data_IF_993817708469
#
_entry.id   IF_993817708469
#
_cell.length_a   1.000
_cell.length_b   1.000
_cell.length_c   1.000
_cell.angle_alpha   90.00
_cell.angle_beta   90.00
_cell.angle_gamma   90.00
#
_symmetry.space_group_name_H-M   'P 1'
#
loop_
_entity.id
_entity.type
_entity.pdbx_description
1 polymer ?
#
# COMPACT_ATOMS: atom_id res chain seq x y z
N UNK A 1 -0.99 -5.92 -73.39
CA UNK A 1 -1.18 -5.17 -71.96
C UNK A 1 -1.63 -4.89 -70.66
N UNK A 2 -1.13 -5.13 -69.29
CA UNK A 2 -1.74 -5.18 -68.23
C UNK A 2 -2.57 -6.54 -68.10
N UNK A 3 -2.54 -7.74 -67.00
CA UNK A 3 -2.24 -8.83 -66.68
C UNK A 3 -3.33 -8.87 -65.29
N UNK A 4 -4.10 -9.92 -65.44
CA UNK A 4 -4.32 -11.00 -64.16
C UNK A 4 -5.20 -10.57 -63.18
N UNK A 5 -6.29 -11.27 -62.97
CA UNK A 5 -7.38 -11.53 -62.47
C UNK A 5 -6.79 -11.85 -60.15
N UNK A 6 -7.10 -11.67 -59.15
CA UNK A 6 -6.75 -11.96 -58.41
C UNK A 6 -7.86 -13.55 -57.71
N UNK A 7 -6.67 -14.51 -57.35
CA UNK A 7 -7.34 -15.69 -56.38
C UNK A 7 -6.34 -15.57 -54.96
N UNK A 8 -6.77 -15.59 -54.23
CA UNK A 8 -6.30 -15.85 -52.37
C UNK A 8 -5.48 -14.83 -52.37
N UNK A 9 -5.68 -14.55 -50.76
CA UNK A 9 -5.10 -13.91 -49.86
C UNK A 9 -5.75 -14.85 -48.30
N UNK A 10 -5.29 -15.87 -47.41
CA UNK A 10 -5.70 -15.96 -46.07
C UNK A 10 -4.77 -15.14 -45.49
N UNK A 11 -5.76 -14.75 -44.07
CA UNK A 11 -5.15 -14.73 -42.87
C UNK A 11 -4.13 -13.39 -42.74
N UNK A 12 -4.71 -12.25 -41.52
CA UNK A 12 -4.39 -12.18 -40.38
C UNK A 12 -5.79 -10.95 -39.94
N UNK A 13 -6.13 -11.32 -38.35
CA UNK A 13 -6.09 -10.61 -37.53
C UNK A 13 -5.99 -9.77 -37.32
N UNK A 14 -6.58 -8.98 -36.17
CA UNK A 14 -7.26 -9.14 -34.64
C UNK A 14 -7.55 -8.21 -34.46
N UNK A 15 -8.75 -8.64 -33.65
CA UNK A 15 -9.70 -7.94 -32.13
C UNK A 15 -10.07 -6.85 -32.31
N UNK A 16 -11.86 -7.05 -32.46
CA UNK A 16 -12.60 -6.29 -32.26
C UNK A 16 -13.17 -6.60 -31.20
N UNK A 17 -13.22 -6.59 -30.08
CA UNK A 17 -13.92 -7.78 -28.79
C UNK A 17 -13.80 -7.02 -27.62
N UNK A 18 -15.58 -6.11 -27.65
CA UNK A 18 -16.04 -6.28 -26.52
C UNK A 18 -15.55 -5.73 -25.60
N UNK A 19 -15.97 -4.85 -25.08
CA UNK A 19 -15.47 -4.13 -24.00
C UNK A 19 -16.76 -4.32 -23.07
N UNK A 20 -17.09 -5.46 -22.11
CA UNK A 20 -18.01 -5.67 -21.04
C UNK A 20 -17.89 -5.22 -20.15
N UNK A 21 -19.13 -3.61 -19.95
CA UNK A 21 -18.88 -3.29 -19.03
C UNK A 21 -19.40 -3.61 -18.00
N UNK A 22 -18.26 -3.26 -16.99
CA UNK A 22 -18.45 -3.37 -15.48
C UNK A 22 -18.38 -2.17 -14.67
N UNK A 23 -19.33 -1.88 -14.30
CA UNK A 23 -19.53 -0.34 -13.69
C UNK A 23 -17.95 0.22 -12.57
N UNK A 24 -17.42 1.15 -13.16
CA UNK A 24 -16.70 1.16 -12.15
C UNK A 24 -16.68 2.00 -11.04
N UNK A 25 -17.29 1.93 -9.83
CA UNK A 25 -17.53 2.66 -8.61
C UNK A 25 -17.30 2.04 -7.33
N UNK A 26 -16.84 1.05 -7.29
CA UNK A 26 -17.16 0.41 -5.72
C UNK A 26 -15.11 0.40 -5.07
N UNK A 27 -13.68 0.18 -5.72
CA UNK A 27 -12.70 -0.31 -5.39
C UNK A 27 -11.62 0.36 -4.63
N UNK A 28 -12.36 1.80 -4.85
CA UNK A 28 -11.30 2.61 -4.49
C UNK A 28 -12.68 4.17 -3.89
N UNK A 29 -13.19 4.03 -2.74
CA UNK A 29 -13.66 5.28 -2.13
C UNK A 29 -12.70 5.90 -1.41
N UNK A 30 -11.74 5.62 -0.61
CA UNK A 30 -10.10 5.89 0.53
C UNK A 30 -9.03 5.60 -0.36
N UNK A 31 -8.26 6.67 0.26
CA UNK A 31 -6.51 6.81 0.19
C UNK A 31 -6.17 6.22 0.42
N UNK A 32 -4.95 5.90 0.33
CA UNK A 32 -3.67 5.51 0.89
C UNK A 32 -3.26 5.43 2.02
N UNK A 33 -2.14 5.13 2.66
CA UNK A 33 -1.86 5.58 3.80
C UNK A 33 -0.67 6.94 2.93
N UNK A 34 -0.70 7.84 3.71
CA UNK A 34 0.13 9.03 3.50
C UNK A 34 1.34 8.82 4.34
N UNK A 35 1.00 9.01 4.71
CA UNK A 35 2.84 9.01 6.38
C UNK A 35 2.96 7.31 6.65
N UNK A 36 4.18 7.41 6.37
CA UNK A 36 4.92 5.85 7.25
C UNK A 36 4.57 5.54 8.87
N UNK A 37 4.80 6.69 9.40
CA UNK A 37 4.10 6.18 10.71
C UNK A 37 2.96 6.28 10.86
N UNK A 38 1.99 6.59 10.39
CA UNK A 38 0.57 7.12 10.32
C UNK A 38 -0.51 6.18 9.44
N UNK A 39 -0.38 4.46 9.51
CA UNK A 39 -1.13 3.59 8.56
C UNK A 39 -2.56 3.68 7.93
N UNK A 40 -3.50 4.92 8.66
CA UNK A 40 -4.75 5.21 9.18
C UNK A 40 -5.41 6.15 8.67
N UNK A 41 -4.01 7.68 8.51
CA UNK A 41 -4.38 8.52 8.27
C UNK A 41 -5.00 9.72 9.16
N UNK A 42 -4.66 9.34 10.69
CA UNK A 42 -5.32 9.90 11.63
C UNK A 42 -5.37 11.18 11.42
N UNK A 43 -5.92 11.89 11.66
CA UNK A 43 -5.95 13.11 11.61
C UNK A 43 -5.61 13.61 12.86
N UNK A 44 -4.61 15.11 13.37
CA UNK A 44 -4.34 15.70 14.02
C UNK A 44 -5.09 16.06 14.98
N UNK A 45 -5.36 16.27 16.49
CA UNK A 45 -6.26 16.87 17.24
C UNK A 45 -5.72 18.58 17.03
N UNK A 46 -5.80 18.86 18.54
CA UNK A 46 -5.44 20.13 19.08
C UNK A 46 -3.97 19.66 19.61
N UNK A 47 -3.55 21.30 19.67
CA UNK A 47 -2.14 21.42 19.97
C UNK A 47 -2.38 23.20 20.21
N UNK A 48 -1.43 23.48 20.99
CA UNK A 48 -0.97 25.20 20.94
C UNK A 48 -1.07 25.63 20.13
N UNK A 49 -1.15 25.80 18.80
CA UNK A 49 -0.99 26.25 17.11
C UNK A 49 -3.00 25.97 16.80
N UNK A 50 -3.26 25.20 17.43
CA UNK A 50 -4.51 25.28 16.61
C UNK A 50 -5.04 23.75 16.89
N UNK A 51 -6.21 23.08 15.78
CA UNK A 51 -6.96 22.14 15.51
C UNK A 51 -6.83 21.96 14.15
N UNK A 52 -6.08 20.36 13.85
CA UNK A 52 -5.63 20.01 12.55
C UNK A 52 -7.31 19.24 11.49
N UNK A 53 -8.46 19.34 12.24
CA UNK A 53 -9.89 19.14 11.56
C UNK A 53 -9.81 20.11 10.36
N UNK A 54 -10.81 19.75 9.20
CA UNK A 54 -11.44 20.63 8.46
C UNK A 54 -12.53 21.39 9.24
N UNK A 55 -12.42 22.57 9.02
CA UNK A 55 -13.69 24.19 10.00
C UNK A 55 -13.53 24.06 11.04
N UNK A 56 -11.89 23.99 11.23
CA UNK A 56 -11.20 24.57 12.30
C UNK A 56 -11.12 25.86 12.57
N UNK A 57 -10.90 26.23 14.04
CA UNK A 57 -10.83 28.04 13.86
C UNK A 57 -9.43 28.13 13.34
N UNK A 58 -8.32 28.56 13.15
CA UNK A 58 -7.51 29.35 13.02
C UNK A 58 -7.17 30.13 14.00
N UNK A 59 -6.15 30.04 14.86
CA UNK A 59 -5.67 31.03 15.80
C UNK A 59 -5.62 32.21 15.94
N UNK A 60 -5.33 32.64 14.48
CA UNK A 60 -5.12 34.25 14.33
C UNK A 60 -6.89 34.86 13.48
N UNK A 61 -7.64 34.39 13.81
CA UNK A 61 -8.93 34.80 13.43
C UNK A 61 -9.34 34.72 12.17
N UNK A 62 -8.76 34.68 11.45
CA UNK A 62 -9.08 35.10 9.88
C UNK A 62 -9.31 33.84 9.25
N UNK A 63 -10.37 33.01 9.82
CA UNK A 63 -11.32 31.99 9.06
C UNK A 63 -10.64 30.59 9.32
N UNK A 64 -11.95 29.59 8.39
CA UNK A 64 -11.47 28.02 9.19
C UNK A 64 -10.58 27.58 8.42
N UNK A 65 -9.90 26.00 8.98
CA UNK A 65 -9.36 25.68 8.45
C UNK A 65 -10.09 24.77 7.00
N UNK A 66 -9.12 25.18 5.87
CA UNK A 66 -9.40 24.53 4.48
C UNK A 66 -9.65 23.84 4.11
N UNK A 67 -8.42 22.33 4.86
CA UNK A 67 -8.31 21.36 4.69
C UNK A 67 -8.40 20.60 5.96
N UNK A 68 -7.11 19.50 6.25
CA UNK A 68 -6.77 18.56 7.18
C UNK A 68 -5.47 17.94 7.49
N UNK A 69 -5.16 18.01 8.87
CA UNK A 69 -3.49 17.78 8.95
C UNK A 69 -3.84 16.49 9.32
N UNK A 70 -2.98 15.77 8.77
CA UNK A 70 -3.00 14.18 8.56
C UNK A 70 -1.39 13.82 9.79
N UNK A 71 -1.35 13.59 10.41
CA UNK A 71 -0.50 13.09 11.61
C UNK A 71 0.66 12.44 10.49
N UNK A 72 1.93 13.02 11.31
CA UNK A 72 2.93 12.51 10.05
C UNK A 72 4.42 12.91 10.46
N UNK A 73 5.27 12.32 11.23
CA UNK A 73 6.71 12.76 11.89
C UNK A 73 8.09 13.48 10.66
N UNK A 74 8.23 14.38 11.31
CA UNK A 74 9.26 14.99 10.67
C UNK A 74 10.22 13.81 10.04
N UNK A 75 10.87 14.23 8.74
CA UNK A 75 11.65 13.58 7.71
C UNK A 75 11.26 11.97 7.96
N UNK A 76 9.55 11.29 7.85
CA UNK A 76 9.27 10.61 7.70
C UNK A 76 9.03 10.04 6.02
N UNK A 77 8.60 9.41 5.85
CA UNK A 77 8.25 9.11 4.43
C UNK A 77 7.32 9.12 4.15
N UNK A 78 6.39 9.86 2.92
CA UNK A 78 5.01 10.03 2.46
C UNK A 78 5.25 9.44 1.10
N UNK A 79 3.77 9.04 1.21
CA UNK A 79 3.34 8.15 0.19
C UNK A 79 2.12 8.56 -0.85
N UNK A 80 1.87 8.30 -2.18
CA UNK A 80 0.95 9.15 -2.61
C UNK A 80 -0.26 8.50 -2.52
N UNK A 81 -1.38 9.57 -2.06
CA UNK A 81 -2.72 9.28 -1.32
C UNK A 81 -3.57 7.97 -2.35
N UNK A 82 -3.31 8.30 -3.49
CA UNK A 82 -4.00 7.81 -4.92
C UNK A 82 -3.10 7.89 -6.33
N UNK A 83 -3.63 7.20 -7.33
CA UNK A 83 -2.50 7.48 -8.94
C UNK A 83 -2.95 8.43 -9.66
N UNK A 84 -2.09 9.15 -9.92
CA UNK A 84 -2.08 10.42 -10.81
C UNK A 84 -0.94 10.81 -11.43
N UNK A 85 -1.16 12.50 -11.99
CA UNK A 85 -0.32 13.21 -12.23
C UNK A 85 0.07 14.00 -11.32
N UNK A 86 1.72 14.31 -10.92
CA UNK A 86 2.23 15.55 -10.49
C UNK A 86 2.00 16.90 -10.90
N UNK A 87 1.51 17.79 -10.49
CA UNK A 87 1.77 19.30 -11.05
C UNK A 87 2.29 19.93 -10.42
N UNK A 88 3.47 20.36 -10.74
CA UNK A 88 4.23 21.61 -10.09
C UNK A 88 4.57 21.33 -8.35
N UNK A 89 5.77 22.30 -7.79
CA UNK A 89 5.63 22.66 -6.20
C UNK A 89 4.51 23.75 -6.18
N UNK A 90 4.12 23.91 -5.34
CA UNK A 90 3.40 24.71 -4.46
C UNK A 90 4.28 25.24 -2.95
N UNK A 91 3.54 26.60 -2.84
CA UNK A 91 4.28 27.22 -1.90
C UNK A 91 3.18 27.92 -1.32
N UNK A 92 2.78 27.84 -0.07
CA UNK A 92 1.79 28.02 0.74
C UNK A 92 1.63 29.27 2.11
N UNK A 93 3.10 29.37 2.58
CA UNK A 93 3.01 30.20 3.25
C UNK A 93 3.87 31.15 2.24
N UNK A 94 3.75 32.24 1.62
CA UNK A 94 4.72 33.37 0.94
C UNK A 94 5.94 34.20 1.75
N UNK A 95 6.16 33.72 3.40
CA UNK A 95 7.00 34.07 3.89
C UNK A 95 8.32 33.41 3.94
N UNK A 96 8.79 32.08 3.07
CA UNK A 96 9.54 31.70 2.78
C UNK A 96 10.04 30.75 3.95
N UNK A 97 9.50 29.87 4.39
CA UNK A 97 9.36 28.97 5.29
C UNK A 97 10.35 28.01 5.15
N UNK A 98 10.83 26.96 5.95
CA UNK A 98 11.68 25.94 5.39
C UNK A 98 10.85 24.87 5.60
N UNK A 99 9.60 24.96 5.67
CA UNK A 99 8.35 23.94 5.24
C UNK A 99 7.23 24.48 4.47
N UNK A 100 7.79 25.55 3.24
CA UNK A 100 6.81 26.04 2.74
C UNK A 100 6.78 25.28 1.21
N UNK A 101 7.13 24.19 1.22
CA UNK A 101 7.32 23.25 -0.28
C UNK A 101 6.22 22.21 -0.21
N UNK A 102 5.91 21.54 -1.30
CA UNK A 102 4.97 20.57 -1.50
C UNK A 102 4.31 20.64 -3.19
N UNK A 103 3.12 19.91 -3.10
CA UNK A 103 2.97 19.41 -4.41
C UNK A 103 1.36 19.48 -4.25
N UNK A 104 0.81 18.99 -6.39
CA UNK A 104 -0.62 18.90 -5.96
C UNK A 104 -0.56 18.05 -7.28
N UNK A 105 -1.48 17.34 -6.73
CA UNK A 105 -1.90 15.84 -7.28
C UNK A 105 -3.18 16.74 -8.66
N UNK A 106 -3.45 15.75 -9.70
CA UNK A 106 -4.38 15.50 -10.67
C UNK A 106 -4.65 14.21 -10.70
N UNK A 107 -5.89 13.53 -10.68
CA UNK A 107 -6.08 12.37 -11.17
C UNK A 107 -5.76 12.59 -12.69
N UNK A 108 -5.30 11.77 -13.81
CA UNK A 108 -5.49 11.47 -15.40
C UNK A 108 -6.70 10.48 -15.56
N UNK A 109 -7.78 11.23 -15.51
CA UNK A 109 -8.90 10.70 -16.29
C UNK A 109 -9.10 11.03 -17.43
N UNK A 110 -8.71 10.91 -18.47
CA UNK A 110 -9.06 11.07 -19.90
C UNK A 110 -10.20 10.71 -20.14
N UNK A 111 -11.54 10.62 -19.13
CA UNK A 111 -12.82 10.12 -19.37
C UNK A 111 -13.89 11.41 -19.34
N UNK A 112 -14.26 11.60 -19.92
CA UNK A 112 -15.42 12.97 -20.28
C UNK A 112 -16.33 13.20 -18.80
N UNK A 113 -16.67 11.92 -18.19
CA UNK A 113 -17.69 11.61 -17.36
C UNK A 113 -17.46 10.73 -15.81
N UNK A 114 -15.49 11.39 -15.68
CA UNK A 114 -15.82 11.11 -14.28
C UNK A 114 -14.74 12.58 -13.85
N UNK A 115 -15.60 13.45 -12.56
CA UNK A 115 -14.81 14.89 -12.19
C UNK A 115 -13.31 14.65 -11.84
N UNK A 116 -12.43 15.23 -12.36
CA UNK A 116 -10.95 14.95 -11.94
C UNK A 116 -10.84 15.39 -10.60
N UNK A 117 -10.19 14.62 -9.90
CA UNK A 117 -9.83 15.10 -8.37
C UNK A 117 -8.27 15.52 -8.35
N UNK A 118 -8.55 16.72 -7.63
CA UNK A 118 -7.46 17.00 -7.67
C UNK A 118 -6.90 17.16 -5.60
N UNK A 119 -5.66 17.90 -5.47
CA UNK A 119 -5.64 17.25 -3.66
C UNK A 119 -3.73 18.16 -3.81
N UNK A 120 -4.02 19.31 -2.72
CA UNK A 120 -2.23 19.32 -2.43
C UNK A 120 -1.84 19.04 -1.24
N UNK A 121 -0.73 18.52 -1.45
CA UNK A 121 0.28 17.97 -0.33
C UNK A 121 0.95 18.71 0.46
N UNK A 122 1.12 19.72 1.34
CA UNK A 122 1.92 20.75 1.91
C UNK A 122 2.93 20.14 2.82
N UNK A 123 4.00 20.16 3.06
CA UNK A 123 4.94 20.22 4.20
C UNK A 123 5.77 18.97 3.83
N UNK A 124 5.43 18.75 2.48
CA UNK A 124 6.30 17.49 1.82
C UNK A 124 7.40 17.58 0.88
N UNK A 125 9.09 18.08 1.17
CA UNK A 125 10.02 17.56 0.11
C UNK A 125 9.51 16.35 -0.58
N UNK A 126 9.26 17.04 -2.38
CA UNK A 126 8.89 15.57 -3.27
C UNK A 126 9.78 14.88 -3.89
N UNK A 127 9.99 13.88 -4.13
CA UNK A 127 11.19 13.25 -4.90
C UNK A 127 11.62 13.77 -6.05
N UNK A 128 9.94 14.30 -6.78
CA UNK A 128 10.11 14.57 -7.76
C UNK A 128 8.79 15.77 -7.85
N UNK A 129 8.60 16.69 -8.88
CA UNK A 129 7.50 17.56 -8.72
C UNK A 129 6.48 17.50 -10.00
N UNK A 130 6.99 16.50 -11.06
CA UNK A 130 6.14 16.10 -12.43
C UNK A 130 6.37 14.65 -12.47
N UNK A 131 5.82 14.47 -13.55
CA UNK A 131 5.25 13.06 -13.96
C UNK A 131 4.25 12.27 -13.35
N UNK A 132 4.23 10.96 -13.69
CA UNK A 132 2.62 10.06 -13.07
C UNK A 132 3.72 9.47 -11.78
N UNK A 133 2.36 9.19 -11.03
CA UNK A 133 3.15 8.60 -9.71
C UNK A 133 1.69 7.18 -9.39
N UNK A 134 2.13 6.53 -8.66
CA UNK A 134 1.22 5.07 -8.06
C UNK A 134 0.45 5.46 -6.84
N UNK A 135 -0.44 5.09 -6.87
CA UNK A 135 -1.04 4.88 -5.45
C UNK A 135 -0.07 4.26 -4.31
N UNK A 136 -0.02 4.29 -3.18
CA UNK A 136 1.21 3.97 -2.50
C UNK A 136 3.02 3.76 -2.46
N UNK A 137 3.12 4.53 -3.95
CA UNK A 137 4.49 4.50 -4.61
C UNK A 137 4.73 6.02 -3.35
N UNK A 138 6.11 5.62 -2.79
CA UNK A 138 7.07 7.00 -2.30
C UNK A 138 6.93 8.09 -3.25
N UNK A 139 6.43 9.15 -2.64
CA UNK A 139 6.05 10.86 -2.76
C UNK A 139 6.97 11.70 -2.41
N UNK A 140 8.03 11.61 -1.94
CA UNK A 140 8.81 12.45 -0.79
C UNK A 140 8.81 11.98 0.44
N UNK A 141 9.44 12.67 1.41
CA UNK A 141 9.97 13.02 2.64
C UNK A 141 8.93 14.08 3.23
N UNK A 142 8.79 13.93 4.73
CA UNK A 142 7.87 14.84 5.56
C UNK A 142 8.87 16.41 5.90
N UNK A 143 8.84 17.44 5.66
CA UNK A 143 9.45 18.83 6.02
C UNK A 143 10.41 18.68 7.52
N UNK A 144 10.92 19.59 8.29
CA UNK A 144 11.12 19.55 9.24
C UNK A 144 10.25 20.81 10.19
N UNK A 145 9.10 19.86 10.25
CA UNK A 145 7.62 20.89 11.36
C UNK A 145 8.20 21.14 12.18
N UNK A 146 9.39 20.46 13.40
CA UNK A 146 8.96 21.12 14.77
C UNK A 146 10.38 21.67 14.86
N UNK A 147 10.92 21.81 13.85
CA UNK A 147 12.10 23.59 13.54
C UNK A 147 11.59 24.79 13.21
N UNK A 148 10.21 24.63 12.77
CA UNK A 148 9.24 26.45 12.32
C UNK A 148 8.55 26.21 13.31
N UNK A 149 7.87 25.25 13.97
CA UNK A 149 7.05 25.34 14.98
C UNK A 149 7.39 23.99 16.17
N UNK A 150 7.80 24.16 17.57
CA UNK A 150 7.92 23.96 18.74
C UNK A 150 7.04 23.18 19.31
N UNK A 151 6.74 22.24 19.44
CA UNK A 151 5.69 21.34 20.33
C UNK A 151 4.10 21.37 19.28
N UNK A 152 4.35 21.76 18.32
CA UNK A 152 3.07 21.22 17.73
C UNK A 152 3.21 19.73 16.77
N UNK A 153 2.12 19.47 16.92
CA UNK A 153 1.61 18.29 16.37
C UNK A 153 2.14 17.86 14.87
N UNK A 154 3.69 17.06 14.28
CA UNK A 154 3.68 17.34 13.03
C UNK A 154 2.45 16.61 12.39
N UNK A 155 2.31 17.45 10.93
CA UNK A 155 1.69 16.52 9.99
C UNK A 155 1.80 17.16 8.51
N UNK A 156 1.21 16.37 7.51
CA UNK A 156 1.06 16.75 6.28
C UNK A 156 0.07 17.51 6.20
N UNK A 157 -0.39 19.15 5.60
CA UNK A 157 -1.26 19.32 5.25
C UNK A 157 -2.23 19.07 3.88
N UNK A 158 -3.05 18.58 4.16
CA UNK A 158 -4.04 17.98 2.92
C UNK A 158 -5.00 18.96 2.28
N UNK A 159 -5.15 19.13 1.15
CA UNK A 159 -6.48 19.99 0.65
C UNK A 159 -6.95 19.86 -0.45
N UNK A 160 -8.25 19.71 -0.43
CA UNK A 160 -8.97 19.35 -2.07
C UNK A 160 -9.16 20.80 -2.77
N UNK A 161 -8.71 20.64 -4.09
CA UNK A 161 -8.20 22.35 -4.96
C UNK A 161 -9.70 23.02 -4.85
N UNK A 162 -10.87 22.72 -4.87
CA UNK A 162 -11.98 22.90 -4.57
C UNK A 162 -12.21 23.42 -3.30
N UNK A 163 -11.45 23.50 -1.93
CA UNK A 163 -12.47 23.63 -0.96
C UNK A 163 -12.72 22.63 0.13
N UNK A 164 -12.93 21.36 -1.03
CA UNK A 164 -14.45 20.46 -0.03
C UNK A 164 -13.30 19.68 1.07
N UNK A 165 -14.38 19.52 2.04
CA UNK A 165 -13.88 18.30 3.06
C UNK A 165 -13.28 17.35 2.33
N UNK A 166 -11.86 16.84 2.51
CA UNK A 166 -11.29 15.49 2.50
C UNK A 166 -11.48 14.57 3.20
N UNK A 167 -12.26 15.05 4.34
CA UNK A 167 -12.24 13.42 5.66
C UNK A 167 -12.40 12.83 5.22
N UNK A 168 -13.63 12.40 4.19
CA UNK A 168 -14.29 11.08 3.89
C UNK A 168 -13.49 10.08 3.06
N UNK A 169 -12.27 10.56 2.17
CA UNK A 169 -11.41 10.00 1.64
C UNK A 169 -10.06 9.43 2.55
N UNK A 170 -10.07 10.39 3.40
CA UNK A 170 -8.81 10.55 4.21
C UNK A 170 -9.10 8.81 5.38
N UNK A 171 -10.61 9.21 5.66
CA UNK A 171 -11.13 8.22 7.02
C UNK A 171 -11.51 6.80 5.86
N UNK A 172 -11.27 5.54 6.81
CA UNK A 172 -11.85 4.68 5.64
C UNK A 172 -13.30 4.52 6.90
N UNK A 173 -14.35 4.91 5.86
CA UNK A 173 -15.23 4.34 6.44
C UNK A 173 -14.85 2.69 7.36
N UNK A 174 -15.08 2.72 8.31
CA UNK A 174 -15.00 1.57 9.13
C UNK A 174 -16.70 0.92 8.89
N UNK A 175 -17.26 0.45 8.14
CA UNK A 175 -18.26 0.11 8.05
C UNK A 175 -18.78 -0.37 9.57
N UNK A 176 -20.09 -0.12 10.22
CA UNK A 176 -21.12 -1.43 10.94
C UNK A 176 -20.81 -2.79 9.93
N UNK A 177 -20.29 -3.63 10.32
CA UNK A 177 -19.77 -4.76 9.69
C UNK A 177 -18.83 -5.07 9.13
N UNK A 178 -18.33 -6.25 8.88
CA UNK A 178 -17.21 -6.59 7.93
C UNK A 178 -17.62 -7.39 6.55
N UNK A 179 -17.45 -6.17 5.98
CA UNK A 179 -17.32 -6.72 4.39
C UNK A 179 -16.32 -7.29 4.26
N UNK A 180 -16.58 -8.92 3.74
CA UNK A 180 -15.67 -9.84 3.50
C UNK A 180 -15.46 -9.89 1.98
N UNK A 181 -14.46 -8.90 1.89
CA UNK A 181 -13.33 -9.16 0.96
C UNK A 181 -13.04 -10.57 1.24
N UNK A 182 -13.27 -11.52 0.27
CA UNK A 182 -13.12 -13.59 0.21
C UNK A 182 -11.58 -13.10 0.08
N UNK A 183 -10.61 -12.19 -0.97
CA UNK A 183 -9.22 -12.29 -1.16
C UNK A 183 -8.38 -11.83 0.18
N UNK A 184 -7.22 -11.74 0.32
CA UNK A 184 -6.43 -11.19 0.92
C UNK A 184 -5.58 -10.67 0.24
N UNK A 185 -5.22 -9.29 0.58
CA UNK A 185 -4.18 -8.01 -0.01
C UNK A 185 -3.18 -9.04 -0.20
N UNK A 186 -2.48 -8.02 -1.65
CA UNK A 186 -1.11 -8.49 -1.74
C UNK A 186 0.03 -8.26 -0.77
N UNK A 187 0.72 -9.53 -0.59
CA UNK A 187 1.27 -9.54 0.67
C UNK A 187 2.97 -9.25 0.03
N UNK A 188 3.16 -8.54 -0.71
CA UNK A 188 4.43 -8.15 -1.27
C UNK A 188 4.33 -7.36 -2.16
N UNK A 189 5.55 -6.27 -2.17
CA UNK A 189 5.48 -4.78 -3.15
C UNK A 189 5.44 -5.28 -4.59
N UNK A 190 6.37 -6.39 -4.88
CA UNK A 190 6.82 -6.89 -5.84
C UNK A 190 5.54 -7.52 -6.60
N UNK A 191 4.47 -8.32 -5.66
CA UNK A 191 3.71 -9.11 -6.06
C UNK A 191 2.37 -8.85 -5.97
N UNK A 192 1.93 -8.21 -6.72
CA UNK A 192 0.66 -8.10 -6.81
C UNK A 192 -0.60 -9.14 -6.79
N UNK A 193 -0.31 -9.78 -6.97
CA UNK A 193 -0.89 -11.55 -7.71
C UNK A 193 -1.15 -12.48 -6.33
N UNK A 194 0.14 -12.83 -5.24
CA UNK A 194 0.65 -13.26 -4.75
C UNK A 194 1.21 -14.41 -5.08
N UNK A 195 1.67 -14.44 -6.31
CA UNK A 195 2.06 -15.73 -7.14
C UNK A 195 2.70 -16.65 -5.48
N UNK A 196 2.60 -17.91 -5.58
CA UNK A 196 3.01 -19.07 -5.59
C UNK A 196 4.65 -19.13 -6.04
N UNK A 197 5.25 -19.08 -5.12
CA UNK A 197 6.59 -20.07 -5.43
C UNK A 197 6.80 -20.77 -5.84
N UNK A 198 7.13 -21.42 -7.56
CA UNK A 198 7.18 -22.91 -8.04
C UNK A 198 7.74 -23.83 -7.54
N UNK A 199 8.89 -24.35 -8.31
CA UNK A 199 9.36 -25.56 -7.68
C UNK A 199 11.26 -24.72 -8.13
N UNK A 200 12.27 -24.92 -6.98
CA UNK A 200 13.62 -24.74 -7.25
C UNK A 200 14.47 -25.81 -6.82
N UNK A 201 15.55 -25.47 -6.71
CA UNK A 201 16.93 -26.90 -5.96
C UNK A 201 16.69 -26.89 -4.53
N UNK A 202 15.71 -26.43 -4.32
CA UNK A 202 15.21 -26.32 -2.38
C UNK A 202 14.41 -27.05 -2.06
N UNK A 203 13.09 -26.98 -3.31
CA UNK A 203 12.20 -27.54 -3.22
C UNK A 203 10.79 -26.78 -4.08
N UNK A 204 9.89 -27.13 -3.25
CA UNK A 204 8.62 -26.42 -4.26
C UNK A 204 7.69 -25.34 -3.11
N UNK A 205 6.92 -24.05 -3.45
CA UNK A 205 6.33 -23.64 -2.09
C UNK A 205 4.70 -23.52 -2.30
N UNK A 206 3.89 -24.78 -2.93
CA UNK A 206 2.96 -24.76 -2.61
C UNK A 206 2.54 -25.45 -1.64
N UNK A 207 1.25 -25.85 -0.91
CA UNK A 207 1.07 -26.26 0.26
C UNK A 207 0.40 -27.60 -0.32
N UNK A 208 1.48 -28.53 0.53
CA UNK A 208 1.62 -30.14 0.73
C UNK A 208 2.46 -30.71 0.21
N UNK A 209 3.40 -29.72 -0.56
CA UNK A 209 4.59 -29.53 -1.11
C UNK A 209 5.93 -30.91 -0.30
N UNK A 210 6.36 -31.81 -1.10
CA UNK A 210 6.98 -32.89 -0.29
C UNK A 210 8.41 -31.96 -0.24
N UNK A 211 8.92 -32.51 1.57
CA UNK A 211 10.07 -31.74 1.92
C UNK A 211 11.05 -32.70 1.52
N UNK A 212 12.60 -32.62 1.51
CA UNK A 212 13.52 -33.10 1.36
C UNK A 212 13.87 -34.20 2.50
N UNK A 213 14.22 -35.40 2.26
CA UNK A 213 14.67 -36.32 3.58
C UNK A 213 13.45 -36.84 4.78
N UNK A 214 12.15 -36.85 4.02
CA UNK A 214 10.90 -37.60 4.91
C UNK A 214 10.57 -36.75 5.75
N UNK A 215 11.24 -35.01 5.56
CA UNK A 215 10.59 -34.41 6.95
C UNK A 215 8.47 -33.55 6.27
N UNK A 216 8.45 -34.42 6.13
CA UNK A 216 6.67 -34.62 5.99
C UNK A 216 6.50 -33.40 4.64
N UNK A 217 5.40 -32.73 4.91
CA UNK A 217 4.82 -31.97 3.83
C UNK A 217 5.07 -30.41 3.95
N UNK A 218 4.76 -29.75 3.07
CA UNK A 218 4.82 -27.96 3.34
C UNK A 218 3.42 -28.10 3.79
N UNK A 219 3.82 -27.21 5.11
CA UNK A 219 2.27 -26.80 5.71
C UNK A 219 1.68 -25.21 5.24
N UNK A 220 1.87 -24.22 4.76
CA UNK A 220 2.06 -23.41 4.16
C UNK A 220 2.35 -23.34 2.64
N UNK A 221 2.20 -21.39 2.18
CA UNK A 221 2.51 -21.46 0.73
C UNK A 221 3.86 -20.88 1.33
N UNK A 222 4.33 -20.62 0.04
CA UNK A 222 5.48 -19.92 -0.64
C UNK A 222 5.25 -18.38 -1.21
N UNK A 223 4.86 -17.24 -0.86
CA UNK A 223 4.36 -16.00 -1.95
C UNK A 223 5.50 -15.61 -2.07
N UNK A 224 5.64 -15.40 -3.27
CA UNK A 224 6.80 -15.02 -3.72
C UNK A 224 6.94 -13.17 -3.13
N UNK A 225 8.60 -13.11 -2.88
CA UNK A 225 9.08 -11.81 -2.56
C UNK A 225 10.51 -11.60 -2.66
N UNK A 226 10.86 -10.20 -3.08
CA UNK A 226 12.42 -10.40 -2.98
C UNK A 226 12.70 -9.76 -1.85
N UNK A 227 14.16 -9.83 -1.79
CA UNK A 227 15.15 -9.93 -0.42
C UNK A 227 14.94 -8.07 0.04
N UNK A 228 14.45 -7.76 1.16
CA UNK A 228 14.35 -6.36 1.24
C UNK A 228 12.96 -5.67 0.96
N UNK A 229 12.17 -6.60 0.08
CA UNK A 229 10.58 -6.15 -0.37
C UNK A 229 9.93 -5.29 0.61
N UNK A 230 8.84 -4.43 0.76
CA UNK A 230 7.81 -4.14 1.52
C UNK A 230 7.19 -5.13 2.11
N UNK A 231 7.01 -5.63 2.62
CA UNK A 231 5.70 -6.40 2.74
C UNK A 231 4.17 -6.22 3.68
N UNK A 232 3.23 -6.41 3.38
CA UNK A 232 1.94 -5.62 3.68
C UNK A 232 1.10 -7.05 3.90
N UNK A 233 0.37 -6.35 5.42
CA UNK A 233 -0.89 -7.34 6.08
C UNK A 233 -1.89 -7.71 5.22
N UNK A 234 -1.83 -9.22 5.18
CA UNK A 234 -2.93 -9.55 4.09
C UNK A 234 -4.17 -9.11 4.76
N UNK A 235 -4.71 -9.12 6.05
CA UNK A 235 -5.90 -8.64 6.29
C UNK A 235 -6.10 -8.38 7.47
N UNK A 236 -6.91 -7.29 7.68
CA UNK A 236 -7.32 -6.60 9.45
C UNK A 236 -6.84 -7.58 10.68
N UNK A 237 -6.53 -6.87 11.59
CA UNK A 237 -6.14 -8.06 13.01
C UNK A 237 -5.18 -7.74 13.56
N UNK A 238 -5.35 -8.40 15.01
CA UNK A 238 -3.86 -8.01 15.99
C UNK A 238 -2.99 -9.00 15.72
N UNK A 239 -1.78 -7.97 15.85
CA UNK A 239 -0.58 -8.57 15.88
C UNK A 239 0.15 -9.14 16.81
N UNK A 240 0.87 -11.22 16.95
CA UNK A 240 1.10 -11.15 17.66
C UNK A 240 2.19 -11.61 17.37
N UNK A 241 3.99 -11.66 17.66
CA UNK A 241 4.86 -12.26 17.61
C UNK A 241 6.01 -12.27 18.85
N UNK A 242 7.00 -12.51 18.60
CA UNK A 242 7.80 -12.83 17.22
C UNK A 242 7.67 -14.61 16.90
N UNK A 243 7.42 -14.65 15.83
CA UNK A 243 7.05 -16.04 15.32
C UNK A 243 8.23 -16.71 14.66
N UNK A 244 8.77 -17.42 15.14
CA UNK A 244 10.23 -18.34 14.80
C UNK A 244 10.07 -19.61 14.61
N UNK A 245 10.39 -20.27 12.68
CA UNK A 245 10.15 -21.64 12.96
C UNK A 245 11.36 -22.43 12.86
N UNK A 246 12.64 -22.31 12.89
CA UNK A 246 13.76 -22.41 12.40
C UNK A 246 14.69 -22.22 14.00
N UNK A 247 14.77 -21.72 14.96
CA UNK A 247 14.85 -21.92 16.47
C UNK A 247 16.35 -21.87 16.32
N UNK A 248 17.12 -21.59 14.82
CA UNK A 248 18.29 -21.82 15.27
C UNK A 248 19.23 -20.24 14.89
N UNK A 249 18.70 -19.03 14.90
CA UNK A 249 18.94 -17.65 15.14
C UNK A 249 19.89 -17.78 13.90
N UNK A 250 19.12 -18.23 12.41
CA UNK A 250 19.17 -17.78 11.15
C UNK A 250 18.99 -16.72 11.05
N UNK A 251 19.30 -15.83 9.60
CA UNK A 251 19.35 -14.20 9.46
C UNK A 251 17.71 -14.18 8.84
N UNK A 252 17.11 -15.31 8.72
CA UNK A 252 15.77 -14.98 8.42
C UNK A 252 14.54 -15.49 9.13
N UNK A 253 14.94 -15.91 10.46
CA UNK A 253 14.39 -16.55 11.71
C UNK A 253 13.34 -15.89 12.30
N UNK A 254 12.38 -14.68 11.66
CA UNK A 254 11.73 -13.44 12.14
C UNK A 254 10.35 -13.71 11.60
N UNK A 255 9.57 -13.09 12.25
CA UNK A 255 7.75 -13.59 11.69
C UNK A 255 7.04 -12.83 12.73
N UNK A 256 5.62 -13.19 12.64
CA UNK A 256 4.66 -12.50 12.60
C UNK A 256 2.98 -13.14 12.83
N UNK A 257 2.55 -13.27 13.78
CA UNK A 257 1.31 -13.95 13.56
C UNK A 257 0.05 -13.24 13.43
N UNK A 258 -0.95 -12.96 12.76
CA UNK A 258 -1.90 -12.17 12.36
C UNK A 258 -3.28 -12.66 12.65
N UNK A 259 -4.17 -12.48 13.98
CA UNK A 259 -5.51 -12.65 13.81
C UNK A 259 -6.67 -11.93 14.07
N UNK A 260 -7.65 -11.67 13.06
CA UNK A 260 -8.55 -11.51 12.66
C UNK A 260 -9.28 -11.41 11.50
N UNK A 261 -10.35 -10.98 11.26
CA UNK A 261 -11.27 -10.88 10.03
C UNK A 261 -11.92 -12.33 9.72
N UNK A 262 -11.60 -13.70 11.03
CA UNK A 262 -12.00 -14.41 10.68
C UNK A 262 -10.71 -15.57 10.41
N UNK A 263 -9.71 -15.17 9.83
CA UNK A 263 -8.28 -15.48 9.74
C UNK A 263 -6.80 -15.26 10.84
N UNK A 264 -6.56 -16.41 10.66
CA UNK A 264 -5.57 -16.69 11.49
C UNK A 264 -4.28 -17.02 11.15
N UNK A 265 -2.79 -16.04 10.56
CA UNK A 265 -2.06 -17.02 10.29
C UNK A 265 -0.83 -16.34 10.37
N UNK A 266 0.69 -17.01 10.25
CA UNK A 266 1.89 -16.92 10.81
C UNK A 266 2.53 -16.26 9.52
N UNK A 267 3.13 -14.96 9.40
CA UNK A 267 4.30 -14.56 8.43
C UNK A 267 5.46 -14.91 8.79
N UNK A 268 6.20 -15.29 8.43
CA UNK A 268 7.68 -15.73 8.60
C UNK A 268 8.69 -15.12 7.35
N UNK A 269 10.08 -15.28 7.55
CA UNK A 269 11.01 -14.40 6.89
C UNK A 269 10.59 -13.18 6.65
N UNK A 270 10.00 -12.44 7.72
CA UNK A 270 9.80 -10.68 7.39
C UNK A 270 10.41 -10.41 8.90
N UNK A 271 10.68 -9.06 9.03
CA UNK A 271 11.23 -8.47 9.99
C UNK A 271 9.99 -7.21 10.08
N UNK A 272 9.13 -7.03 10.99
CA UNK A 272 8.19 -6.89 11.33
C UNK A 272 8.49 -5.41 11.73
N UNK A 273 7.62 -4.04 11.19
CA UNK A 273 7.56 -3.12 11.99
C UNK A 273 7.27 -3.20 13.53
N UNK A 274 6.33 -3.63 14.13
CA UNK A 274 5.94 -3.98 15.32
C UNK A 274 5.68 -5.83 15.20
N UNK A 275 5.70 -5.98 16.48
CA UNK A 275 5.16 -7.27 17.00
C UNK A 275 3.68 -7.52 17.45
N UNK A 276 3.28 -6.14 18.62
CA UNK A 276 2.10 -6.43 18.68
C UNK A 276 1.45 -5.16 18.40
N UNK A 277 0.02 -5.05 18.53
CA UNK A 277 -1.14 -4.07 18.15
C UNK A 277 -1.87 -4.59 17.00
N UNK A 278 -3.01 -3.78 16.38
CA UNK A 278 -3.47 -3.72 15.72
C UNK A 278 -3.14 -3.02 14.35
N UNK A 279 -2.99 -4.02 12.97
CA UNK A 279 -2.92 -3.95 11.95
C UNK A 279 -4.05 -3.83 11.30
N UNK A 280 -3.73 -2.72 9.52
CA UNK A 280 -5.16 -3.00 9.02
C UNK A 280 -4.84 -3.60 7.34
N UNK A 281 -5.50 -4.05 6.66
CA UNK A 281 -5.59 -5.11 5.14
C UNK A 281 -4.76 -3.97 4.37
N UNK A 282 -3.55 -4.49 4.22
CA UNK A 282 -2.69 -3.49 3.49
C UNK A 282 -1.85 -2.77 3.69
N UNK A 283 -2.00 -2.33 4.75
CA UNK A 283 -0.96 -2.08 5.67
C UNK A 283 0.37 -2.11 5.47
N UNK A 284 2.09 -1.50 5.72
CA UNK A 284 3.02 -2.15 5.51
C UNK A 284 3.13 -2.53 7.13
N UNK A 285 3.51 -3.74 7.03
CA UNK A 285 3.76 -5.09 8.04
C UNK A 285 5.14 -5.01 8.20
N UNK A 286 5.92 -4.84 7.50
CA UNK A 286 7.70 -4.89 8.11
C UNK A 286 8.70 -4.93 6.28
N UNK A 287 9.60 -5.63 6.59
CA UNK A 287 10.33 -5.63 5.67
C UNK A 287 10.94 -7.73 5.72
N UNK A 288 10.83 -7.68 4.12
CA UNK A 288 11.36 -9.31 3.76
C UNK A 288 13.28 -9.32 4.20
N UNK A 289 13.29 -10.62 4.69
CA UNK A 289 14.69 -10.69 5.59
C UNK A 289 15.49 -11.29 4.22
N UNK A 290 16.95 -11.19 4.54
CA UNK A 290 17.28 -11.43 3.32
C UNK A 290 17.93 -12.79 3.47
N UNK A 291 16.95 -13.46 2.67
CA UNK A 291 16.95 -15.09 2.24
C UNK A 291 17.68 -15.62 1.39
N UNK A 292 18.28 -15.17 0.32
CA UNK A 292 19.06 -15.05 -0.52
C UNK A 292 20.72 -15.68 0.13
N UNK A 293 20.98 -14.51 1.11
CA UNK A 293 21.89 -15.06 2.33
C UNK A 293 21.87 -16.34 2.77
N UNK A 294 20.80 -17.10 3.11
CA UNK A 294 20.59 -18.30 3.69
C UNK A 294 20.14 -19.81 2.68
N UNK A 295 19.82 -19.15 2.05
CA UNK A 295 19.43 -20.26 0.74
C UNK A 295 20.13 -19.54 -0.87
N UNK A 296 21.07 -19.20 -1.19
CA UNK A 296 21.75 -18.68 -2.45
C UNK A 296 20.81 -19.62 -3.46
N UNK A 297 20.28 -18.78 -4.35
CA UNK A 297 19.49 -19.34 -5.77
C UNK A 297 18.14 -20.32 -5.19
N UNK A 298 17.59 -19.99 -4.02
CA UNK A 298 16.21 -19.72 -3.57
C UNK A 298 15.23 -18.81 -4.63
N UNK A 299 14.12 -19.15 -4.90
CA UNK A 299 13.04 -17.87 -5.06
C UNK A 299 12.64 -17.48 -3.43
N UNK A 300 13.16 -16.49 -3.49
CA UNK A 300 12.74 -15.33 -2.88
C UNK A 300 11.61 -15.59 -2.32
N UNK A 301 11.02 -15.95 -0.86
CA UNK A 301 9.29 -15.70 -0.53
C UNK A 301 8.85 -15.35 0.95
N UNK A 302 7.74 -14.70 1.23
CA UNK A 302 7.57 -14.98 2.47
C UNK A 302 6.81 -16.36 2.44
N UNK A 303 6.86 -17.02 4.05
CA UNK A 303 6.03 -18.03 4.48
C UNK A 303 5.29 -17.84 4.59
N UNK A 304 3.55 -18.48 4.26
CA UNK A 304 2.48 -17.88 4.74
C UNK A 304 1.49 -19.46 5.66
N UNK A 305 1.53 -19.16 6.88
CA UNK A 305 0.91 -20.51 6.91
C UNK A 305 -0.24 -20.10 7.69
N UNK A 306 -1.71 -20.96 7.74
CA UNK A 306 -2.78 -20.96 8.82
C UNK A 306 -2.37 -21.78 9.92
N UNK A 307 -2.75 -20.60 11.06
CA UNK A 307 -2.62 -21.26 12.40
C UNK A 307 -3.16 -22.61 12.60
N UNK A 308 -3.94 -23.07 11.95
CA UNK A 308 -4.20 -24.94 12.36
C UNK A 308 -3.49 -25.61 11.13
N UNK A 309 -3.12 -24.94 10.19
CA UNK A 309 -2.20 -25.30 9.41
C UNK A 309 -3.15 -26.47 8.38
N UNK A 310 -4.48 -25.46 8.14
CA UNK A 310 -4.87 -25.55 6.50
C UNK A 310 -4.42 -24.94 5.55
N UNK A 311 -4.65 -25.49 3.89
CA UNK A 311 -4.35 -24.79 3.11
C UNK A 311 -4.88 -22.92 2.85
N UNK A 312 -3.65 -22.02 2.89
CA UNK A 312 -3.96 -20.67 2.90
C UNK A 312 -4.35 -20.02 1.19
N UNK A 313 -4.12 -21.23 0.44
CA UNK A 313 -4.24 -20.83 -1.23
C UNK A 313 -5.02 -19.98 -1.60
N UNK A 314 -6.68 -20.73 -1.53
CA UNK A 314 -7.95 -19.86 -1.50
C UNK A 314 -7.82 -18.72 -1.82
N UNK A 315 -7.23 -18.12 -0.25
CA UNK A 315 -7.29 -16.72 0.07
C UNK A 315 -6.30 -15.63 -0.46
N UNK A 316 -5.39 -16.50 -1.01
CA UNK A 316 -4.50 -15.43 -1.92
C UNK A 316 -4.64 -15.13 -3.07
N UNK A 317 -5.55 -16.11 -4.17
CA UNK A 317 -5.80 -16.32 -5.17
C UNK A 317 -6.66 -14.84 -5.33
N UNK A 318 -5.92 -13.75 -6.18
CA UNK A 318 -6.95 -13.23 -6.81
C UNK A 318 -7.39 -13.53 -8.47
N UNK A 319 -8.76 -14.27 -7.89
CA UNK A 319 -8.98 -14.60 -9.06
C UNK A 319 -8.64 -15.22 -10.54
N UNK A 320 -7.72 -16.38 -10.35
CA UNK A 320 -7.79 -16.69 -11.83
C UNK A 320 -9.03 -17.08 -12.63
N UNK A 321 -9.35 -16.05 -13.19
CA UNK A 321 -10.21 -16.74 -13.98
C UNK A 321 -10.33 -18.35 -14.85
N UNK A 322 -11.30 -18.73 -15.17
CA UNK A 322 -11.61 -19.84 -15.31
C UNK A 322 -10.64 -19.31 -16.97
#
# INVERSE_FOLDING_TARGET
>A
TGEFSPFSSFAHEVFAKEWDAHPPQQQHRHWAQICSGNPTNKIRGCDKYGCGQFGADRHSGKGKHVGVDVICADGATVYAPFSGQLSGPIRFFHNGNAIDDGLVFLTSLLLPSLPGYCVKLVCVHPIRYQGQIRRGQQLGRMLPMQKVFPGIISHIHVENCDHSDPTPQLTPVVPPFPQQDSSWAPVCSGNPTNEIRGCDNYGCGYYGAPRRNGKGKHRGVDVICADGATVYAPFSGQLSGPIKIFHNGNAIDDGVQIRGSGFCVKLVCIHPIRYNGRIFKGQVLGKMLPMQRVFPGITSHIHVENCDHSDPTSNLERGKGQ
#
